data_IF_149351874035
#
_entry.id   IF_149351874035
#
_cell.length_a   1.000
_cell.length_b   1.000
_cell.length_c   1.000
_cell.angle_alpha   90.00
_cell.angle_beta   90.00
_cell.angle_gamma   90.00
#
_symmetry.space_group_name_H-M   'P 1'
#
loop_
_entity.id
_entity.type
_entity.pdbx_description
1 polymer ?
#
# COMPACT_ATOMS: atom_id res chain seq x y z
N UNK A 1 56.04 37.19 -4.61
CA UNK A 1 54.98 36.90 -4.63
C UNK A 1 54.29 35.32 -4.23
N UNK A 2 54.28 35.55 -2.71
CA UNK A 2 53.78 34.01 -2.22
C UNK A 2 52.29 33.47 -2.65
N UNK A 3 52.36 32.25 -3.00
CA UNK A 3 51.00 31.77 -3.44
C UNK A 3 50.13 30.71 -2.06
N UNK A 4 49.54 31.35 -1.35
CA UNK A 4 48.80 30.68 -0.26
C UNK A 4 48.19 28.78 -0.51
N UNK A 5 48.52 28.20 -0.07
CA UNK A 5 47.95 27.15 -0.34
C UNK A 5 46.40 27.10 0.09
N UNK A 6 45.80 26.47 -0.51
CA UNK A 6 44.26 26.36 -1.03
C UNK A 6 43.89 24.98 -0.56
N UNK A 7 43.22 24.95 0.91
CA UNK A 7 42.88 23.85 1.79
C UNK A 7 41.64 23.03 1.05
N UNK A 8 41.66 21.56 0.75
CA UNK A 8 40.77 20.68 0.12
C UNK A 8 39.38 21.11 1.25
N UNK A 9 39.09 21.70 0.86
CA UNK A 9 37.33 21.88 1.50
C UNK A 9 36.54 20.61 1.48
N UNK A 10 36.28 19.71 2.31
CA UNK A 10 35.54 18.59 3.46
C UNK A 10 34.18 18.82 2.44
N UNK A 11 33.52 17.50 1.50
CA UNK A 11 32.30 18.05 1.02
C UNK A 11 31.43 18.25 2.44
N UNK A 12 30.49 19.05 2.26
CA UNK A 12 29.57 19.02 3.15
C UNK A 12 28.87 18.18 3.69
N UNK A 13 28.79 17.46 4.50
CA UNK A 13 27.91 16.67 5.44
C UNK A 13 26.69 16.97 4.77
N UNK A 14 26.03 16.69 4.15
CA UNK A 14 24.50 16.73 3.44
C UNK A 14 23.93 15.62 5.25
N UNK A 15 23.54 16.12 5.90
CA UNK A 15 22.64 15.54 6.86
C UNK A 15 21.81 14.91 6.20
N UNK A 16 21.35 13.56 6.04
CA UNK A 16 20.50 12.72 5.04
C UNK A 16 18.89 12.82 5.85
N UNK A 17 18.33 13.01 4.93
CA UNK A 17 16.82 13.27 5.40
C UNK A 17 16.01 12.84 6.50
N UNK A 18 16.41 11.69 7.04
CA UNK A 18 16.26 10.85 7.81
C UNK A 18 16.48 11.40 9.27
N UNK A 19 17.78 12.22 9.44
CA UNK A 19 18.93 12.73 10.28
C UNK A 19 17.49 13.71 10.99
N UNK A 20 16.87 14.44 10.55
CA UNK A 20 15.95 15.51 10.88
C UNK A 20 14.70 14.93 10.58
N UNK A 21 14.19 13.34 11.09
CA UNK A 21 13.35 13.08 11.56
C UNK A 21 13.25 11.81 12.88
N UNK A 22 12.20 12.40 13.18
CA UNK A 22 12.50 11.50 15.18
C UNK A 22 12.42 9.96 14.21
N UNK A 23 11.85 9.10 12.86
CA UNK A 23 11.62 7.79 12.93
C UNK A 23 11.73 7.47 11.46
N UNK A 24 11.72 6.31 11.03
CA UNK A 24 11.34 6.26 9.64
C UNK A 24 10.24 5.98 9.39
N UNK A 25 9.13 5.54 10.34
CA UNK A 25 7.69 5.41 10.07
C UNK A 25 7.23 6.71 10.13
N UNK A 26 7.85 8.02 11.07
CA UNK A 26 7.80 9.26 10.96
C UNK A 26 8.08 10.30 9.48
N UNK A 27 9.43 9.57 8.96
CA UNK A 27 9.41 9.51 7.47
C UNK A 27 8.89 9.76 6.34
N UNK A 28 8.00 7.97 6.30
CA UNK A 28 7.55 7.36 5.47
C UNK A 28 6.59 8.18 5.25
N UNK A 29 5.62 8.62 6.63
CA UNK A 29 4.17 9.41 6.87
C UNK A 29 4.21 10.64 6.27
N UNK A 30 5.20 11.54 6.44
CA UNK A 30 5.54 12.95 5.85
C UNK A 30 5.54 12.89 4.87
N UNK A 31 6.76 12.07 4.17
CA UNK A 31 7.17 12.35 2.46
C UNK A 31 5.64 11.62 1.87
N UNK A 32 4.80 10.65 2.58
CA UNK A 32 3.93 10.67 1.47
C UNK A 32 2.17 11.13 1.61
N UNK A 33 2.64 11.56 2.41
CA UNK A 33 1.20 12.91 3.11
C UNK A 33 0.35 13.33 2.17
N UNK A 34 0.87 14.03 0.64
CA UNK A 34 0.50 14.81 -0.48
C UNK A 34 0.09 13.58 -1.65
N UNK A 35 0.57 12.50 -1.87
CA UNK A 35 0.43 10.88 -2.38
C UNK A 35 -1.01 10.56 -1.80
N UNK A 36 -1.02 10.40 -0.30
CA UNK A 36 -2.23 9.84 0.00
C UNK A 36 -3.55 10.70 0.70
N UNK A 37 -3.74 12.24 0.55
CA UNK A 37 -4.37 12.97 0.27
C UNK A 37 -4.89 13.01 -1.49
N UNK A 38 -3.66 12.94 -2.42
CA UNK A 38 -4.07 12.95 -3.86
C UNK A 38 -5.10 12.13 -4.20
N UNK A 39 -4.82 10.51 -3.51
CA UNK A 39 -5.28 9.16 -3.47
C UNK A 39 -6.75 9.33 -2.81
N UNK A 40 -7.03 9.83 -1.46
CA UNK A 40 -8.10 10.26 -1.28
C UNK A 40 -8.98 11.62 -2.27
N UNK A 41 -8.50 12.03 -3.07
CA UNK A 41 -9.19 12.85 -3.82
C UNK A 41 -9.80 12.29 -5.65
N UNK A 42 -9.27 11.14 -5.18
CA UNK A 42 -9.58 10.36 -6.69
C UNK A 42 -10.63 10.51 -6.88
N UNK A 43 -11.69 10.73 -8.17
CA UNK A 43 -13.09 10.86 -8.48
C UNK A 43 -13.27 9.67 -8.00
N UNK A 44 -13.03 8.54 -8.33
CA UNK A 44 -13.72 7.02 -8.02
C UNK A 44 -13.70 6.73 -6.75
N UNK A 45 -12.83 7.51 -5.71
CA UNK A 45 -13.03 7.42 -4.13
C UNK A 45 -14.10 8.33 -3.34
N UNK A 46 -14.21 9.75 -3.57
CA UNK A 46 -14.85 10.47 -4.03
C UNK A 46 -16.34 10.52 -3.97
N UNK A 47 -16.82 9.37 -5.48
CA UNK A 47 -18.20 8.80 -5.44
C UNK A 47 -18.28 7.86 -4.79
N UNK A 48 -17.46 6.92 -4.47
CA UNK A 48 -17.68 5.83 -3.89
C UNK A 48 -18.34 5.95 -1.89
N UNK A 49 -17.33 7.43 -1.55
CA UNK A 49 -17.56 8.08 -0.29
C UNK A 49 -19.03 8.85 -0.08
N UNK A 50 -19.32 8.96 -0.95
CA UNK A 50 -20.10 9.97 -1.23
C UNK A 50 -21.81 9.15 -1.98
N UNK A 51 -21.93 8.12 -2.20
CA UNK A 51 -22.95 7.28 -2.75
C UNK A 51 -22.99 7.36 -4.00
N UNK A 52 -22.72 7.90 -4.75
CA UNK A 52 -22.93 8.22 -6.20
C UNK A 52 -22.44 6.99 -7.08
N UNK A 53 -21.66 5.86 -6.27
CA UNK A 53 -21.48 4.73 -7.47
C UNK A 53 -22.90 3.40 -6.92
N UNK A 54 -22.46 2.72 -7.27
CA UNK A 54 -23.14 1.20 -7.34
C UNK A 54 -22.01 -0.13 -6.81
N UNK A 55 -23.25 -0.99 -5.55
CA UNK A 55 -22.39 -2.06 -5.52
C UNK A 55 -22.11 -3.02 -6.34
N UNK A 56 -22.39 -2.90 -7.70
CA UNK A 56 -21.63 -3.42 -9.34
C UNK A 56 -20.21 -2.57 -9.01
N UNK A 57 -19.84 -1.31 -9.05
CA UNK A 57 -18.77 -0.67 -9.38
C UNK A 57 -18.00 -1.42 -7.65
N UNK A 58 -18.48 -0.99 -6.82
CA UNK A 58 -17.44 -1.32 -5.37
C UNK A 58 -17.16 -2.61 -5.90
N UNK A 59 -17.99 -4.07 -6.31
CA UNK A 59 -17.69 -4.97 -6.79
C UNK A 59 -16.57 -5.24 -8.06
N UNK A 60 -16.43 -4.27 -8.88
CA UNK A 60 -15.36 -3.97 -10.10
C UNK A 60 -14.16 -3.89 -9.33
N UNK A 61 -14.29 -2.83 -8.11
CA UNK A 61 -13.15 -2.28 -7.42
C UNK A 61 -12.45 -3.51 -7.28
N UNK A 62 -13.02 -4.22 -5.60
CA UNK A 62 -12.31 -5.42 -5.31
C UNK A 62 -12.16 -6.48 -5.93
N UNK A 63 -12.42 -6.18 -7.52
CA UNK A 63 -11.97 -7.62 -8.27
C UNK A 63 -10.66 -6.66 -8.80
N UNK A 64 -10.14 -5.52 -8.85
CA UNK A 64 -9.00 -5.14 -9.04
C UNK A 64 -8.12 -5.19 -8.20
N UNK A 65 -8.71 -5.17 -7.12
CA UNK A 65 -7.73 -5.37 -5.66
C UNK A 65 -7.26 -6.98 -5.53
N UNK A 66 -8.27 -7.85 -6.18
CA UNK A 66 -7.35 -9.47 -6.20
C UNK A 66 -6.45 -9.46 -6.70
N UNK A 67 -6.37 -8.76 -8.17
CA UNK A 67 -5.44 -9.01 -8.94
C UNK A 67 -3.58 -8.39 -8.14
N UNK A 68 -3.78 -7.01 -7.67
CA UNK A 68 -2.99 -6.79 -6.67
C UNK A 68 -2.44 -7.04 -5.34
N UNK A 69 -3.41 -7.50 -4.70
CA UNK A 69 -3.28 -8.31 -3.32
C UNK A 69 -2.79 -9.86 -3.87
N UNK A 70 -2.82 -10.59 -4.96
CA UNK A 70 -2.27 -11.58 -5.42
C UNK A 70 -0.87 -11.53 -5.49
N UNK A 71 -0.14 -10.74 -6.56
CA UNK A 71 0.92 -10.17 -7.08
C UNK A 71 1.55 -9.38 -5.91
N UNK A 72 1.24 -8.87 -5.06
CA UNK A 72 1.83 -8.51 -3.53
C UNK A 72 2.41 -9.41 -2.93
N UNK A 73 0.78 -10.22 -2.28
CA UNK A 73 1.56 -11.54 -1.55
C UNK A 73 2.65 -12.62 -1.72
N UNK A 74 2.02 -12.78 -3.43
CA UNK A 74 3.33 -13.70 -3.73
C UNK A 74 4.76 -13.17 -3.77
N UNK A 75 4.96 -11.54 -3.78
CA UNK A 75 6.23 -10.90 -3.71
C UNK A 75 6.55 -11.09 -2.11
N UNK A 76 5.62 -11.03 -1.50
CA UNK A 76 5.99 -10.87 0.37
C UNK A 76 6.47 -12.45 0.38
N UNK A 77 5.79 -13.36 0.10
CA UNK A 77 6.22 -15.17 -0.43
C UNK A 77 7.64 -14.93 -0.27
N UNK A 78 8.28 -14.80 -1.53
CA UNK A 78 9.28 -14.79 -2.47
C UNK A 78 10.45 -13.97 -1.37
N UNK A 79 10.36 -12.58 -0.89
CA UNK A 79 10.96 -12.32 -0.53
C UNK A 79 11.41 -12.88 1.07
N UNK A 80 10.13 -13.14 1.74
CA UNK A 80 10.05 -13.89 2.91
C UNK A 80 10.83 -14.77 3.05
N UNK A 81 11.38 -15.76 1.84
CA UNK A 81 12.39 -17.20 1.90
C UNK A 81 13.85 -16.59 1.79
N UNK A 82 14.12 -15.34 1.40
CA UNK A 82 15.26 -14.66 1.30
C UNK A 82 15.97 -13.79 2.38
N UNK A 83 14.70 -12.72 2.85
CA UNK A 83 15.07 -11.82 3.74
C UNK A 83 13.90 -11.11 4.33
N UNK A 84 12.95 -12.24 5.95
CA UNK A 84 12.29 -11.47 6.28
C UNK A 84 12.13 -10.64 6.82
N UNK A 85 11.24 -9.73 6.84
CA UNK A 85 10.85 -7.91 7.09
C UNK A 85 9.90 -8.75 8.42
N UNK A 86 10.09 -8.28 9.88
CA UNK A 86 9.30 -8.41 11.05
C UNK A 86 7.37 -8.11 10.18
N UNK A 87 7.34 -6.87 9.66
CA UNK A 87 5.82 -6.20 9.50
C UNK A 87 5.60 -7.29 8.64
N UNK A 88 5.84 -8.21 7.69
CA UNK A 88 5.32 -9.41 7.02
C UNK A 88 4.63 -10.41 7.64
N UNK A 89 3.68 -10.06 8.43
CA UNK A 89 2.85 -10.89 9.15
C UNK A 89 1.44 -11.41 8.19
N UNK A 90 1.57 -12.80 8.12
CA UNK A 90 0.02 -12.86 7.36
C UNK A 90 -0.98 -12.79 8.31
N UNK A 91 -1.32 -12.18 9.32
CA UNK A 91 -2.62 -11.84 9.98
C UNK A 91 -3.21 -10.33 9.12
N UNK A 92 -1.96 -10.04 8.26
CA UNK A 92 -2.40 -8.62 7.05
C UNK A 92 -2.89 -9.14 5.92
N UNK A 93 -3.01 -10.64 4.91
CA UNK A 93 -2.98 -10.78 3.75
C UNK A 93 -4.77 -10.87 3.82
N UNK A 94 -4.74 -10.62 2.72
CA UNK A 94 -5.99 -9.62 2.48
C UNK A 94 -6.76 -10.51 0.92
N UNK A 95 -5.86 -11.25 0.50
CA UNK A 95 -6.80 -12.14 -1.09
C UNK A 95 -7.66 -12.90 -0.74
N UNK A 96 -7.62 -13.88 0.60
CA UNK A 96 -8.83 -14.67 0.81
C UNK A 96 -10.19 -14.45 1.49
N UNK A 97 -9.95 -12.96 2.10
CA UNK A 97 -10.74 -11.78 2.53
C UNK A 97 -11.70 -11.73 0.87
N UNK A 98 -10.83 -10.94 0.11
CA UNK A 98 -11.25 -10.55 -1.55
C UNK A 98 -11.77 -11.72 -2.07
N UNK A 99 -11.18 -12.78 -2.15
CA UNK A 99 -11.98 -13.91 -2.77
C UNK A 99 -13.19 -14.37 -2.43
N UNK A 100 -13.73 -14.45 -0.79
CA UNK A 100 -14.41 -14.57 -0.27
C UNK A 100 -15.58 -13.64 -0.29
N UNK A 101 -15.35 -12.64 -0.20
CA UNK A 101 -16.58 -10.70 -0.37
C UNK A 101 -16.72 -10.72 -2.22
N UNK A 102 -15.94 -11.44 -3.31
CA UNK A 102 -16.36 -11.18 -4.48
C UNK A 102 -17.41 -12.59 -4.44
N UNK A 103 -17.24 -13.66 -4.36
CA UNK A 103 -17.80 -15.05 -4.22
C UNK A 103 -19.33 -14.33 -3.53
N UNK A 104 -19.19 -13.79 -2.24
CA UNK A 104 -20.74 -13.23 -1.41
C UNK A 104 -21.30 -12.14 -2.40
N UNK A 105 -20.00 -11.30 -3.54
CA UNK A 105 -21.17 -10.56 -4.26
C UNK A 105 -21.74 -11.00 -5.14
N UNK A 106 -21.40 -12.61 -5.74
CA UNK A 106 -22.02 -13.39 -6.77
C UNK A 106 -21.37 -13.49 -7.76
N UNK A 107 -19.87 -13.17 -7.78
CA UNK A 107 -18.76 -13.35 -8.62
C UNK A 107 -18.63 -14.55 -8.56
N UNK A 108 -18.72 -15.56 -9.54
CA UNK A 108 -18.10 -17.36 -9.22
C UNK A 108 -16.77 -16.88 -9.67
N UNK A 109 -15.87 -16.56 -10.52
CA UNK A 109 -15.05 -16.27 -11.47
C UNK A 109 -14.46 -14.60 -11.82
N UNK A 110 -13.85 -14.46 -10.75
CA UNK A 110 -13.31 -12.87 -10.85
C UNK A 110 -12.29 -12.52 -11.58
N UNK A 111 -11.28 -14.05 -12.28
CA UNK A 111 -10.58 -13.60 -13.12
C UNK A 111 -10.95 -13.57 -14.70
N UNK A 112 -12.31 -14.40 -14.96
CA UNK A 112 -12.82 -14.20 -16.23
C UNK A 112 -13.80 -12.76 -16.22
N UNK A 113 -14.57 -12.72 -14.65
CA UNK A 113 -15.47 -11.30 -14.73
C UNK A 113 -15.49 -10.03 -14.50
N UNK A 114 -13.89 -10.05 -13.81
CA UNK A 114 -13.67 -8.99 -14.06
C UNK A 114 -11.78 -8.80 -13.95
N UNK A 115 -11.42 -8.84 -15.19
CA UNK A 115 -10.08 -9.02 -16.25
C UNK A 115 -9.22 -7.59 -15.35
N UNK A 116 -7.97 -7.65 -15.28
CA UNK A 116 -7.19 -6.18 -15.09
C UNK A 116 -7.57 -5.16 -16.17
N UNK A 117 -7.91 -4.00 -15.17
CA UNK A 117 -7.61 -2.93 -15.84
C UNK A 117 -6.52 -2.39 -16.76
N UNK A 118 -6.04 -1.90 -17.98
CA UNK A 118 -4.40 -1.50 -17.96
C UNK A 118 -3.75 -0.84 -16.93
N UNK A 119 -4.25 -0.15 -16.57
CA UNK A 119 -3.23 0.44 -15.06
C UNK A 119 -3.45 -0.70 -13.88
N UNK A 120 -4.05 -1.35 -13.72
CA UNK A 120 -3.97 -2.79 -12.38
C UNK A 120 -3.17 -3.64 -13.23
N UNK A 121 -2.99 -3.64 -14.61
CA UNK A 121 -1.86 -4.89 -15.28
C UNK A 121 -0.93 -4.10 -14.96
N UNK A 122 -0.31 -2.73 -15.34
CA UNK A 122 0.67 -2.16 -15.22
C UNK A 122 1.21 -2.13 -13.35
N UNK A 123 0.70 -2.33 -12.42
CA UNK A 123 0.87 -2.48 -11.49
C UNK A 123 1.38 -4.14 -11.28
N UNK A 124 0.54 -4.86 -11.61
CA UNK A 124 1.01 -5.71 -11.33
C UNK A 124 2.23 -6.20 -11.74
N UNK A 125 2.01 -6.04 -13.15
CA UNK A 125 3.45 -6.15 -13.92
C UNK A 125 4.63 -5.60 -13.63
N UNK A 126 4.47 -4.59 -12.24
CA UNK A 126 5.90 -3.71 -11.52
C UNK A 126 6.20 -4.26 -10.31
N UNK A 127 4.71 -5.04 -9.79
CA UNK A 127 5.21 -6.00 -8.28
C UNK A 127 5.83 -7.16 -9.07
N UNK A 128 5.18 -7.75 -9.88
CA UNK A 128 6.39 -9.56 -10.51
C UNK A 128 8.14 -8.90 -11.11
N UNK A 129 7.88 -7.64 -11.98
CA UNK A 129 9.44 -6.96 -12.01
C UNK A 129 10.48 -7.39 -10.97
N UNK A 130 9.78 -6.93 -9.68
CA UNK A 130 10.87 -6.87 -8.12
C UNK A 130 10.85 -8.64 -7.80
N UNK A 131 12.15 -8.70 -7.20
CA UNK A 131 12.98 -9.57 -7.40
C UNK A 131 13.12 -10.00 -5.80
N UNK A 132 13.28 -11.95 -5.18
CA UNK A 132 13.38 -11.51 -3.71
C UNK A 132 14.69 -10.64 -2.97
N UNK A 133 15.53 -10.35 -3.78
CA UNK A 133 16.34 -9.19 -3.22
C UNK A 133 15.92 -7.52 -2.95
N UNK A 134 14.55 -7.50 -3.95
CA UNK A 134 14.11 -5.93 -3.77
C UNK A 134 13.22 -5.63 -2.46
N UNK A 135 14.27 -6.08 -1.09
CA UNK A 135 12.68 -5.91 -0.03
C UNK A 135 12.30 -5.14 0.65
N UNK A 136 13.30 -3.86 0.29
CA UNK A 136 12.82 -2.45 0.65
C UNK A 136 11.33 -2.00 -0.13
N UNK A 137 11.17 -2.57 -1.55
CA UNK A 137 10.80 -2.24 -2.39
C UNK A 137 9.55 -2.90 -2.48
N UNK A 138 9.62 -4.18 -1.68
CA UNK A 138 8.46 -5.00 -1.35
C UNK A 138 8.06 -4.16 -0.24
N UNK A 139 8.38 -3.80 0.87
CA UNK A 139 7.73 -3.30 2.15
C UNK A 139 7.50 -1.99 1.76
N UNK A 140 7.77 -1.27 0.74
CA UNK A 140 7.05 0.20 0.38
C UNK A 140 5.67 -0.58 -0.14
N UNK A 141 5.31 -1.14 -0.76
CA UNK A 141 3.38 -1.78 -1.25
C UNK A 141 3.36 -2.05 -0.19
N UNK A 142 3.93 -3.28 0.66
CA UNK A 142 3.16 -3.46 1.83
C UNK A 142 2.85 -2.45 3.12
N UNK A 143 3.61 -1.63 3.31
CA UNK A 143 3.18 -0.08 4.08
C UNK A 143 2.25 0.48 3.41
N UNK A 144 2.34 0.56 2.34
CA UNK A 144 1.41 1.78 1.59
C UNK A 144 -0.06 1.09 1.57
N UNK A 145 -0.24 -0.45 0.91
CA UNK A 145 -1.70 -1.26 1.24
C UNK A 145 -2.09 -1.46 2.57
N UNK A 146 -1.31 -2.44 3.56
CA UNK A 146 -2.04 -2.44 4.70
C UNK A 146 -2.23 -1.61 5.69
N UNK A 147 -1.27 -0.35 6.26
CA UNK A 147 -1.60 0.42 6.59
C UNK A 147 -2.85 1.49 6.28
N UNK A 148 -2.97 1.65 4.92
CA UNK A 148 -4.22 2.43 4.24
C UNK A 148 -5.24 1.51 4.95
N UNK A 149 -5.53 0.15 4.70
CA UNK A 149 -6.44 -0.23 4.80
C UNK A 149 -6.71 -0.50 6.32
N UNK A 150 -5.76 -0.77 7.27
CA UNK A 150 -6.19 -0.45 8.32
C UNK A 150 -6.54 1.03 9.55
N UNK A 151 -6.49 1.56 7.96
CA UNK A 151 -6.18 3.34 8.77
C UNK A 151 -7.91 3.69 8.12
N UNK A 152 -8.23 3.41 6.81
CA UNK A 152 -9.62 4.39 6.15
C UNK A 152 -10.43 2.89 5.82
N UNK A 153 -9.88 1.74 6.23
CA UNK A 153 -10.68 0.30 5.73
C UNK A 153 -12.25 0.68 6.41
N UNK A 154 -12.21 0.87 8.00
CA UNK A 154 -13.77 0.59 8.50
C UNK A 154 -14.77 1.75 8.13
N UNK A 155 -14.26 3.07 7.53
CA UNK A 155 -14.76 3.68 7.13
C UNK A 155 -15.15 3.57 5.50
N UNK A 156 -14.38 2.93 5.21
CA UNK A 156 -15.04 2.73 3.63
C UNK A 156 -15.96 1.39 3.75
N UNK A 157 -15.96 0.70 4.75
CA UNK A 157 -16.71 -0.71 5.12
C UNK A 157 -18.40 -0.07 5.45
N UNK A 158 -17.97 0.73 6.48
CA UNK A 158 -19.40 1.49 6.87
C UNK A 158 -20.03 2.16 5.60
N UNK A 159 -19.54 3.12 4.70
CA UNK A 159 -19.70 3.55 3.66
C UNK A 159 -20.25 2.71 2.60
N UNK A 160 -19.61 2.09 2.59
CA UNK A 160 -20.46 0.53 1.55
C UNK A 160 -21.31 -0.09 1.96
N UNK A 161 -21.21 -0.39 3.21
CA UNK A 161 -22.64 -0.77 3.93
C UNK A 161 -23.99 0.07 3.96
N UNK A 162 -23.73 1.04 3.94
CA UNK A 162 -24.93 2.46 4.16
C UNK A 162 -25.32 2.66 2.94
N UNK A 163 -24.39 2.88 1.98
CA UNK A 163 -24.98 3.79 0.24
C UNK A 163 -25.27 2.78 -0.35
N UNK A 164 -24.88 1.58 -0.63
CA UNK A 164 -24.98 0.57 -1.14
C UNK A 164 -25.45 -1.05 -1.23
N UNK A 165 -25.85 -0.96 0.11
CA UNK A 165 -26.39 -1.82 1.20
C UNK A 165 -25.70 -3.42 0.99
N UNK A 166 -24.04 -3.38 1.03
CA UNK A 166 -23.41 -4.18 1.52
C UNK A 166 -23.66 -5.01 2.52
N UNK A 167 -23.46 -6.26 2.26
CA UNK A 167 -23.47 -6.77 3.72
C UNK A 167 -22.16 -7.56 4.12
N UNK A 168 -22.59 -8.06 5.69
CA UNK A 168 -21.00 -8.32 5.99
C UNK A 168 -20.19 -9.59 5.76
N UNK A 169 -20.91 -10.05 4.75
CA UNK A 169 -20.01 -11.10 4.21
C UNK A 169 -19.38 -10.77 3.14
N UNK A 170 -20.01 -9.56 2.39
CA UNK A 170 -19.14 -8.39 1.60
C UNK A 170 -17.97 -7.71 1.30
N UNK A 171 -17.32 -7.46 3.25
CA UNK A 171 -16.97 -6.41 3.40
C UNK A 171 -15.31 -7.33 4.05
N UNK A 172 -15.56 -8.53 4.26
CA UNK A 172 -14.39 -9.20 4.88
C UNK A 172 -13.04 -8.47 4.77
N UNK A 173 -12.71 -8.11 3.44
CA UNK A 173 -11.62 -7.41 3.03
C UNK A 173 -11.29 -5.94 4.21
N UNK A 174 -11.91 -5.50 4.40
CA UNK A 174 -11.79 -4.45 5.60
C UNK A 174 -11.51 -5.20 7.19
N UNK A 175 -12.14 -6.53 7.22
CA UNK A 175 -12.39 -7.22 8.57
C UNK A 175 -10.65 -7.68 8.63
N UNK A 176 -10.20 -7.74 9.70
CA UNK A 176 -8.57 -7.88 10.26
C UNK A 176 -8.94 -8.68 11.60
N UNK A 177 -9.58 -10.22 11.45
CA UNK A 177 -10.38 -11.16 12.55
C UNK A 177 -8.76 -11.38 13.17
N UNK A 178 -7.48 -11.57 13.14
CA UNK A 178 -6.99 -12.20 13.83
C UNK A 178 -6.24 -10.55 14.63
N UNK A 179 -6.22 -10.02 14.52
CA UNK A 179 -6.36 -8.55 14.83
C UNK A 179 -7.26 -7.98 15.77
N UNK A 180 -7.02 -8.08 16.98
CA UNK A 180 -7.71 -7.95 17.78
C UNK A 180 -7.76 -6.07 18.08
N UNK A 181 -6.60 -5.73 18.04
CA UNK A 181 -6.51 -4.10 18.27
C UNK A 181 -5.86 -3.66 17.47
N UNK A 182 -6.69 -2.55 16.31
CA UNK A 182 -6.13 -1.92 15.20
C UNK A 182 -5.49 -1.11 15.23
N UNK A 183 -5.64 -0.42 16.60
CA UNK A 183 -4.88 1.05 17.16
C UNK A 183 -3.29 0.60 17.88
N UNK A 184 -3.08 -0.45 17.83
CA UNK A 184 -1.99 -1.04 19.20
C UNK A 184 -1.27 -1.90 17.79
N UNK A 185 -2.26 -2.63 16.55
CA UNK A 185 -1.28 -3.23 15.57
C UNK A 185 -0.31 -1.95 14.93
N UNK A 186 -1.06 -1.14 14.81
CA UNK A 186 -0.70 0.07 13.59
C UNK A 186 0.46 1.01 14.46
N UNK A 187 0.68 0.35 15.85
CA UNK A 187 1.58 1.48 16.74
C UNK A 187 2.80 0.31 16.73
N UNK A 188 2.45 -1.02 17.11
CA UNK A 188 3.78 -1.81 16.41
C UNK A 188 4.14 -2.20 15.61
N UNK A 189 3.17 -1.85 13.78
CA UNK A 189 3.78 -2.09 13.01
C UNK A 189 4.66 -0.40 12.68
N UNK A 190 4.38 0.15 12.80
CA UNK A 190 5.28 1.51 12.83
C UNK A 190 6.69 0.92 13.65
N UNK A 191 7.06 0.82 15.27
CA UNK A 191 7.54 -0.05 16.07
C UNK A 191 8.95 -0.97 15.80
N UNK A 192 8.19 -1.74 14.48
CA UNK A 192 9.39 -2.76 14.01
C UNK A 192 10.01 -1.65 12.84
N UNK A 193 9.04 -1.02 12.10
CA UNK A 193 9.96 -0.19 11.29
C UNK A 193 10.80 0.44 12.01
N UNK A 194 10.22 1.17 12.70
CA UNK A 194 11.71 2.21 13.30
C UNK A 194 12.65 1.42 13.88
N UNK A 195 12.76 0.17 13.95
CA UNK A 195 13.76 -0.66 14.72
C UNK A 195 14.66 -1.15 13.35
N UNK A 196 14.13 -1.00 11.87
CA UNK A 196 14.70 -1.47 10.99
C UNK A 196 16.43 -0.29 10.85
N UNK A 197 17.72 -1.46 10.55
CA UNK A 197 18.82 -0.65 9.91
C UNK A 197 18.80 -0.59 8.91
N UNK A 198 18.27 0.60 8.54
CA UNK A 198 18.72 0.52 6.75
C UNK A 198 19.60 1.72 6.03
N UNK A 199 20.62 1.24 5.50
CA UNK A 199 21.18 2.31 4.59
C UNK A 199 20.61 3.42 4.29
N UNK A 200 21.28 4.69 4.54
CA UNK A 200 20.45 5.43 3.36
C UNK A 200 20.12 5.06 2.09
N UNK A 201 21.19 4.40 1.29
CA UNK A 201 20.21 4.22 -0.06
C UNK A 201 18.94 3.29 -0.43
N UNK A 202 18.25 2.58 1.00
CA UNK A 202 17.82 1.81 0.93
C UNK A 202 16.60 2.31 1.15
N UNK A 203 17.10 3.68 2.24
CA UNK A 203 15.76 4.17 2.69
C UNK A 203 15.29 5.04 1.42
N UNK A 204 15.90 5.62 0.54
CA UNK A 204 15.84 6.47 -0.77
C UNK A 204 14.85 5.49 -1.38
N UNK A 205 15.46 4.02 -1.47
CA UNK A 205 14.75 3.38 -2.48
C UNK A 205 13.29 3.11 -1.53
N UNK A 206 13.59 2.90 -0.66
CA UNK A 206 12.31 2.46 0.03
C UNK A 206 11.15 4.07 -0.24
N UNK A 207 11.90 4.90 -0.02
CA UNK A 207 10.81 6.10 -0.06
C UNK A 207 10.00 6.80 -1.95
N UNK A 208 11.13 6.60 -2.64
CA UNK A 208 10.91 6.44 -3.84
C UNK A 208 9.65 5.33 -4.76
N UNK A 209 10.03 4.30 -4.02
CA UNK A 209 9.05 2.88 -3.71
C UNK A 209 7.32 3.16 -3.17
N UNK A 210 7.49 4.12 -2.05
CA UNK A 210 6.04 3.94 -1.92
C UNK A 210 5.70 5.16 -2.67
N UNK A 211 6.34 6.23 -3.10
CA UNK A 211 5.55 6.66 -4.41
C UNK A 211 5.41 6.80 -5.56
N UNK A 212 6.08 5.57 -5.96
CA UNK A 212 5.45 4.95 -6.71
C UNK A 212 4.76 3.98 -6.24
N UNK A 213 4.35 3.26 -5.55
CA UNK A 213 3.12 2.50 -5.16
C UNK A 213 1.81 3.35 -4.56
N UNK A 214 1.79 4.71 -4.26
CA UNK A 214 0.71 5.74 -4.50
C UNK A 214 0.14 5.77 -5.81
N UNK A 215 1.27 6.31 -6.73
CA UNK A 215 0.78 6.07 -8.06
C UNK A 215 0.28 5.36 -8.71
N UNK A 216 0.63 4.00 -8.43
CA UNK A 216 -0.40 2.83 -9.48
C UNK A 216 -1.64 2.48 -8.74
N UNK A 217 -1.74 2.94 -7.34
CA UNK A 217 -3.39 3.40 -6.51
C UNK A 217 -3.75 3.71 -7.17
N UNK A 218 -3.51 5.40 -7.01
CA UNK A 218 -4.09 6.43 -8.32
C UNK A 218 -4.56 6.17 -9.28
N UNK A 219 -3.61 5.35 -10.13
CA UNK A 219 -4.04 5.21 -11.89
C UNK A 219 -5.06 3.96 -11.59
N UNK A 220 -4.80 3.36 -10.65
CA UNK A 220 -6.28 2.01 -10.62
C UNK A 220 -7.53 3.15 -10.03
N UNK A 221 -7.64 3.72 -9.25
CA UNK A 221 -8.64 4.53 -9.02
C UNK A 221 -9.16 5.49 -10.49
N UNK A 222 -7.70 5.99 -10.68
CA UNK A 222 -8.45 6.50 -12.55
C UNK A 222 -8.71 5.94 -13.42
N UNK A 223 -8.64 4.69 -13.50
CA UNK A 223 -9.22 3.49 -14.54
C UNK A 223 -10.57 2.96 -13.89
N UNK A 224 -10.82 3.11 -12.49
CA UNK A 224 -12.24 2.65 -12.32
C UNK A 224 -13.59 3.36 -12.45
N UNK A 225 -12.51 4.94 -12.39
CA UNK A 225 -14.06 6.40 -12.94
C UNK A 225 -14.44 6.26 -13.78
N UNK A 226 -15.05 6.93 -14.39
CA UNK A 226 -16.67 6.97 -15.09
C UNK A 226 -16.31 7.75 -16.49
#
# INVERSE_FOLDING_TARGET
MTATPISPQHPLDQQHPLDQQQSLADYLRTSSSNQHRDTETRSFITELMSGALSLADYTRYIGQYAWVYEALEQLIDRVSQVDRIDVFDPALDRLPAIESDLAALGVNDWRREHPPLPATTEYIAHLQSLTSADRVRCLAHHYTRYLGDLSGGQAIAALVARYYGAVPEQLGFYRFDAINNIVQYKRSYRDRLNAMSLAPAEVDALVAEVDAAFTYNGAVFDGLAR
#
